data_IF_016927035327
#
_entry.id   IF_016927035327
#
_cell.length_a   1.000
_cell.length_b   1.000
_cell.length_c   1.000
_cell.angle_alpha   90.00
_cell.angle_beta   90.00
_cell.angle_gamma   90.00
#
_symmetry.space_group_name_H-M   'P 1'
#
loop_
_entity.id
_entity.type
_entity.pdbx_description
1 polymer ?
#
# COMPACT_ATOMS: atom_id res chain seq x y z
N UNK A 1 23.26 -36.17 -9.39
CA UNK A 1 23.70 -35.41 -7.93
C UNK A 1 24.36 -34.20 -8.01
N UNK A 2 24.28 -33.21 -8.73
CA UNK A 2 25.01 -32.39 -9.56
C UNK A 2 24.63 -30.99 -8.76
N UNK A 3 25.41 -30.32 -8.28
CA UNK A 3 25.33 -29.39 -7.77
C UNK A 3 24.08 -28.16 -7.90
N UNK A 4 22.58 -27.91 -6.85
CA UNK A 4 22.13 -26.81 -7.01
C UNK A 4 22.68 -25.96 -5.88
N UNK A 5 23.57 -25.62 -6.11
CA UNK A 5 23.40 -24.47 -5.24
C UNK A 5 23.50 -22.81 -6.59
N UNK A 6 23.36 -22.79 -7.08
CA UNK A 6 22.53 -21.65 -8.33
C UNK A 6 22.36 -20.92 -6.82
N UNK A 7 22.70 -19.33 -6.80
CA UNK A 7 23.06 -18.42 -6.28
C UNK A 7 21.57 -18.03 -5.75
N UNK A 8 20.57 -18.46 -4.98
CA UNK A 8 19.49 -17.61 -4.89
C UNK A 8 19.37 -16.28 -5.06
N UNK A 9 19.41 -15.69 -5.31
CA UNK A 9 18.87 -14.00 -5.49
C UNK A 9 18.54 -13.54 -4.05
N UNK A 10 19.75 -12.65 -3.36
CA UNK A 10 19.52 -12.12 -2.13
C UNK A 10 17.97 -11.41 -2.33
N UNK A 11 17.14 -12.41 -1.08
CA UNK A 11 15.83 -11.90 -1.69
C UNK A 11 16.12 -10.66 -0.44
N UNK A 12 15.69 -9.34 -1.35
CA UNK A 12 15.52 -8.69 -1.07
C UNK A 12 13.82 -8.14 -0.67
N UNK A 13 13.73 -7.35 0.75
CA UNK A 13 12.15 -6.94 1.41
C UNK A 13 11.43 -6.12 0.00
N UNK A 14 12.19 -5.56 -1.00
CA UNK A 14 11.24 -4.44 -1.82
C UNK A 14 11.01 -5.58 -2.96
N UNK A 15 11.14 -6.94 -2.75
CA UNK A 15 10.47 -7.67 -4.18
C UNK A 15 9.08 -8.06 -3.75
N UNK A 16 8.79 -8.06 -2.45
CA UNK A 16 7.58 -8.83 -1.61
C UNK A 16 7.12 -7.09 -1.13
N UNK A 17 7.53 -6.33 -0.55
CA UNK A 17 6.80 -5.42 0.04
C UNK A 17 6.97 -3.91 -1.03
N UNK A 18 5.46 -4.03 -1.23
CA UNK A 18 5.08 -2.85 -2.78
C UNK A 18 5.05 -1.33 -1.92
N UNK A 19 4.87 -1.36 -0.53
CA UNK A 19 4.47 0.14 0.25
C UNK A 19 4.90 -0.07 1.56
N UNK A 20 5.78 0.73 2.19
CA UNK A 20 5.79 1.19 4.02
C UNK A 20 4.97 2.33 4.00
N UNK A 21 4.65 2.62 4.88
CA UNK A 21 3.91 4.19 5.79
C UNK A 21 4.46 4.29 7.08
N UNK A 22 4.94 5.28 7.23
CA UNK A 22 5.04 5.80 8.27
C UNK A 22 4.47 6.42 8.94
N UNK A 23 4.17 6.65 10.10
CA UNK A 23 2.59 7.55 10.99
C UNK A 23 3.37 8.02 12.20
N UNK A 24 3.34 9.28 12.21
CA UNK A 24 3.18 9.84 13.55
C UNK A 24 1.63 10.21 14.11
N UNK A 25 1.38 9.54 15.08
CA UNK A 25 0.34 10.66 15.55
C UNK A 25 0.56 11.43 16.54
N UNK A 26 -0.34 12.60 16.79
CA UNK A 26 0.11 13.67 17.84
C UNK A 26 -0.99 14.82 18.60
N UNK A 27 -1.41 14.96 19.96
CA UNK A 27 -1.94 15.62 20.35
C UNK A 27 -1.82 16.59 20.74
N UNK A 28 -1.95 17.60 21.15
CA UNK A 28 -1.98 18.40 22.12
C UNK A 28 -2.44 18.86 23.50
N UNK A 29 -1.43 19.13 24.40
CA UNK A 29 -1.63 18.98 25.64
C UNK A 29 -3.04 19.77 26.11
N UNK A 30 -3.10 21.21 25.37
CA UNK A 30 -4.32 22.39 25.60
C UNK A 30 -5.97 21.53 25.81
N UNK A 31 -5.98 20.53 24.33
CA UNK A 31 -6.90 20.07 24.23
C UNK A 31 -7.72 18.51 24.38
N UNK A 32 -8.60 18.17 24.44
CA UNK A 32 -9.38 17.13 24.71
C UNK A 32 -9.21 16.58 23.51
N UNK A 33 -9.01 14.77 23.45
CA UNK A 33 -9.04 14.29 22.04
C UNK A 33 -9.78 14.38 21.20
N UNK A 34 -9.99 14.38 19.60
CA UNK A 34 -10.83 14.68 18.95
C UNK A 34 -12.05 14.65 18.73
N UNK A 35 -11.80 13.17 19.03
CA UNK A 35 -13.74 12.27 19.54
C UNK A 35 -14.76 13.75 20.48
N UNK A 36 -13.85 13.88 21.70
CA UNK A 36 -14.50 14.68 22.28
C UNK A 36 -14.90 16.20 22.09
N UNK A 37 -13.92 16.63 20.93
CA UNK A 37 -13.86 18.30 20.52
C UNK A 37 -14.81 18.42 19.96
N UNK A 38 -15.30 16.65 18.76
CA UNK A 38 -16.35 16.98 18.09
C UNK A 38 -17.44 17.27 18.70
N UNK A 39 -18.03 16.81 19.77
CA UNK A 39 -19.05 16.87 20.46
C UNK A 39 -19.11 18.48 20.88
N UNK A 40 -18.75 19.47 20.88
CA UNK A 40 -18.62 20.47 21.38
C UNK A 40 -18.50 21.56 20.15
N UNK A 41 -19.04 21.25 18.96
CA UNK A 41 -19.22 22.05 17.64
C UNK A 41 -18.33 23.18 17.35
N UNK A 42 -17.14 22.83 17.87
CA UNK A 42 -16.36 24.67 17.60
C UNK A 42 -14.67 23.94 17.03
N UNK A 43 -15.11 22.20 16.36
CA UNK A 43 -13.96 21.87 15.95
C UNK A 43 -12.95 22.02 14.38
N UNK A 44 -13.49 23.14 13.51
CA UNK A 44 -13.55 23.64 12.32
C UNK A 44 -12.80 24.60 12.52
N UNK A 45 -12.93 25.39 13.19
CA UNK A 45 -12.23 26.79 13.76
C UNK A 45 -10.72 26.70 14.13
N UNK A 46 -10.84 25.48 14.79
CA UNK A 46 -9.57 25.39 15.58
C UNK A 46 -8.75 24.57 14.80
N UNK A 47 -9.17 24.09 13.76
CA UNK A 47 -8.32 22.56 12.74
C UNK A 47 -7.91 24.04 11.94
N UNK A 48 -8.70 24.89 11.28
CA UNK A 48 -8.29 26.06 10.18
C UNK A 48 -7.17 26.82 11.05
N UNK A 49 -7.16 27.32 12.24
CA UNK A 49 -6.31 27.33 13.15
C UNK A 49 -4.75 26.74 12.74
N UNK A 50 -5.08 25.86 13.10
CA UNK A 50 -3.70 25.05 13.14
C UNK A 50 -3.39 24.52 11.63
N UNK A 51 -4.52 24.73 10.56
CA UNK A 51 -3.42 24.38 9.27
C UNK A 51 -2.97 25.36 9.02
N UNK A 52 -3.65 26.76 9.04
CA UNK A 52 -2.60 28.07 8.99
C UNK A 52 -1.52 28.23 9.34
N UNK A 53 -1.67 27.38 10.61
CA UNK A 53 0.22 27.82 11.74
C UNK A 53 1.12 26.69 10.47
N UNK A 54 0.56 25.36 10.16
CA UNK A 54 1.24 24.50 9.62
C UNK A 54 1.96 25.20 7.87
N UNK A 55 0.63 25.57 7.42
CA UNK A 55 1.24 26.45 5.65
C UNK A 55 2.20 27.50 6.10
N UNK A 56 1.93 28.25 7.07
CA UNK A 56 2.20 29.55 6.65
C UNK A 56 3.81 29.48 7.83
N UNK A 57 4.30 28.90 8.44
CA UNK A 57 5.61 28.31 9.68
C UNK A 57 6.10 27.19 9.11
N UNK A 58 5.65 26.37 8.95
CA UNK A 58 6.21 25.08 8.29
C UNK A 58 5.87 24.42 7.18
N UNK A 59 5.56 25.47 6.02
CA UNK A 59 5.37 25.53 4.66
C UNK A 59 5.01 24.50 3.76
N UNK A 60 3.49 23.79 4.84
CA UNK A 60 2.42 22.95 4.41
C UNK A 60 1.79 23.35 3.28
N UNK A 61 0.95 22.59 2.86
CA UNK A 61 0.16 23.54 1.31
C UNK A 61 -0.92 22.62 1.50
N UNK A 62 -2.57 22.99 1.21
CA UNK A 62 -3.33 22.82 1.34
C UNK A 62 -3.61 21.81 0.00
N UNK A 63 -4.43 20.63 -0.14
CA UNK A 63 -4.41 19.91 -1.18
C UNK A 63 -5.95 19.58 -1.30
N UNK A 64 -6.16 19.79 -2.93
CA UNK A 64 -7.82 19.74 -3.24
C UNK A 64 -7.63 18.56 -3.61
N UNK A 65 -8.95 17.91 -3.25
CA UNK A 65 -9.91 16.44 -3.43
C UNK A 65 -9.02 15.88 -4.05
N UNK A 66 -9.03 15.98 -5.36
CA UNK A 66 -8.15 14.98 -6.24
C UNK A 66 -7.09 14.38 -6.40
N UNK A 67 -6.33 15.23 -5.69
CA UNK A 67 -4.25 14.62 -5.61
C UNK A 67 -4.58 13.97 -4.59
N UNK A 68 -5.08 14.11 -3.41
CA UNK A 68 -4.75 13.34 -2.35
C UNK A 68 -4.85 11.97 -1.94
N UNK A 69 -6.07 11.55 -2.90
CA UNK A 69 -6.35 9.92 -2.64
C UNK A 69 -5.62 9.16 -2.53
N UNK A 70 -4.26 9.40 -3.45
CA UNK A 70 -3.42 8.06 -4.06
C UNK A 70 -2.50 8.14 -2.82
N UNK A 71 -2.20 8.82 -1.70
CA UNK A 71 -1.09 8.42 -1.43
C UNK A 71 -1.77 7.81 0.33
N UNK A 72 -2.63 8.27 0.59
CA UNK A 72 -3.78 8.60 2.15
C UNK A 72 -4.36 6.64 2.13
N UNK A 73 -4.16 5.78 0.83
CA UNK A 73 -4.74 5.05 0.64
C UNK A 73 -4.38 3.50 1.60
N UNK A 74 -3.18 4.10 2.47
CA UNK A 74 -3.12 3.12 4.10
C UNK A 74 -3.73 3.76 4.88
N UNK A 75 -5.00 4.67 5.23
CA UNK A 75 -5.56 4.24 6.33
C UNK A 75 -5.55 2.92 6.76
N UNK A 76 -4.92 2.32 8.09
CA UNK A 76 -5.29 0.88 8.47
C UNK A 76 -6.84 0.80 9.35
N UNK A 77 -7.70 2.00 9.18
CA UNK A 77 -8.71 2.06 9.29
C UNK A 77 -9.93 2.51 8.62
N UNK A 78 -9.60 1.78 6.92
CA UNK A 78 -10.69 1.53 6.03
C UNK A 78 -11.88 1.08 6.27
N UNK A 79 -12.00 0.10 7.78
CA UNK A 79 -13.06 -0.39 8.11
C UNK A 79 -13.74 0.35 9.10
N UNK A 80 -13.22 1.51 9.96
CA UNK A 80 -13.52 1.87 10.95
C UNK A 80 -13.86 3.41 11.40
N UNK A 81 -13.63 4.41 9.55
CA UNK A 81 -13.89 5.14 9.04
C UNK A 81 -15.71 5.59 9.10
N UNK A 82 -16.02 6.21 9.97
CA UNK A 82 -17.45 6.65 9.49
C UNK A 82 -17.39 7.20 7.58
N UNK A 83 -18.55 6.90 6.99
CA UNK A 83 -18.33 6.80 5.88
C UNK A 83 -18.70 8.09 5.37
N UNK A 84 -18.51 9.39 6.55
CA UNK A 84 -18.86 10.33 6.12
C UNK A 84 -17.46 11.05 6.68
N UNK A 85 -16.52 11.61 5.86
CA UNK A 85 -15.42 12.08 6.08
C UNK A 85 -16.12 13.50 6.41
N UNK A 86 -15.72 14.16 7.81
CA UNK A 86 -15.96 15.74 7.56
C UNK A 86 -15.19 16.53 7.29
N UNK A 87 -15.21 16.95 5.56
CA UNK A 87 -14.22 18.04 4.81
C UNK A 87 -12.89 17.97 5.00
N UNK A 88 -12.68 17.97 3.27
CA UNK A 88 -11.40 17.79 3.31
C UNK A 88 -10.38 19.32 2.82
N UNK A 89 -10.96 20.09 4.51
CA UNK A 89 -10.38 21.21 4.50
C UNK A 89 -9.21 21.30 5.39
N UNK A 90 -8.74 20.19 5.68
CA UNK A 90 -7.87 19.33 7.09
C UNK A 90 -6.90 18.46 6.68
N UNK A 91 -6.83 18.32 5.26
CA UNK A 91 -5.38 17.55 4.51
C UNK A 91 -4.94 18.60 4.29
N UNK A 92 -3.54 18.49 4.30
CA UNK A 92 -2.40 19.27 4.21
C UNK A 92 -1.48 18.61 3.83
N UNK A 93 0.04 19.11 2.72
CA UNK A 93 0.99 18.01 2.91
C UNK A 93 2.53 18.92 2.52
N UNK A 94 3.34 18.25 2.61
CA UNK A 94 4.60 19.12 2.23
C UNK A 94 5.45 18.31 1.59
N UNK A 95 6.09 18.53 1.43
CA UNK A 95 7.64 18.06 0.23
C UNK A 95 8.94 18.18 1.50
N UNK A 96 9.03 16.92 1.28
CA UNK A 96 10.83 16.77 1.69
C UNK A 96 11.35 15.89 0.57
N UNK A 97 12.76 16.53 0.06
CA UNK A 97 13.50 15.95 -0.55
C UNK A 97 14.55 15.21 0.30
N UNK A 98 14.50 13.64 -0.50
CA UNK A 98 15.88 12.90 0.12
C UNK A 98 16.74 11.90 -1.24
N UNK A 99 17.78 12.07 -0.99
CA UNK A 99 18.90 11.56 -2.05
C UNK A 99 18.66 11.77 -3.12
N UNK A 100 17.80 13.40 -3.84
CA UNK A 100 17.51 13.69 -4.87
C UNK A 100 16.06 13.28 -5.42
N UNK A 101 15.19 12.48 -4.65
CA UNK A 101 13.81 12.44 -4.53
C UNK A 101 12.77 12.58 -4.12
N UNK A 102 11.41 13.27 -4.55
CA UNK A 102 11.12 14.25 -3.94
C UNK A 102 9.65 12.94 -3.25
N UNK A 103 9.59 13.57 -1.90
CA UNK A 103 8.42 12.81 -0.75
C UNK A 103 7.91 13.71 -0.27
N UNK A 104 6.35 13.37 -0.45
CA UNK A 104 5.48 14.16 1.00
C UNK A 104 4.99 13.48 2.22
N UNK A 105 5.34 14.63 2.63
CA UNK A 105 4.54 14.30 4.48
C UNK A 105 3.55 14.69 4.30
N UNK A 106 2.22 13.65 4.71
CA UNK A 106 1.05 14.14 5.13
C UNK A 106 0.50 14.49 5.87
N UNK A 107 -0.69 15.74 6.23
CA UNK A 107 -1.05 15.97 7.47
C UNK A 107 -2.48 15.96 7.39
N UNK A 108 -3.04 15.09 8.42
CA UNK A 108 -4.42 14.91 8.18
C UNK A 108 -4.40 15.88 9.88
N UNK A 109 -5.44 16.51 9.74
CA UNK A 109 -6.05 16.93 11.15
C UNK A 109 -7.20 16.43 11.74
N UNK A 110 -7.74 16.28 12.70
CA UNK A 110 -8.71 16.56 13.61
C UNK A 110 -9.55 15.11 12.84
N UNK A 111 -8.57 13.42 12.92
CA UNK A 111 -9.43 12.54 12.68
C UNK A 111 -9.45 12.28 13.93
N UNK A 112 -8.79 10.86 14.34
CA UNK A 112 -8.83 10.46 15.80
C UNK A 112 -7.75 10.89 17.01
N UNK A 113 -6.64 11.59 16.56
CA UNK A 113 -5.94 12.54 16.88
C UNK A 113 -5.85 13.87 16.26
N UNK A 114 -5.46 14.59 16.77
CA UNK A 114 -5.43 15.53 16.40
C UNK A 114 -5.01 16.18 15.20
N UNK A 115 -3.24 15.53 14.79
CA UNK A 115 -2.76 15.81 13.91
C UNK A 115 -2.53 14.18 13.54
N UNK A 116 -2.29 13.83 12.42
CA UNK A 116 -1.55 12.05 12.12
C UNK A 116 -0.69 13.04 10.77
N UNK A 117 0.61 12.60 10.88
CA UNK A 117 1.55 12.64 9.75
C UNK A 117 2.13 11.21 9.24
N UNK A 118 1.90 11.11 8.19
CA UNK A 118 1.80 9.72 7.16
C UNK A 118 3.43 10.16 6.04
N UNK A 119 4.27 9.49 5.65
CA UNK A 119 5.15 9.35 4.51
C UNK A 119 4.98 7.68 4.04
N UNK A 120 4.52 7.65 2.76
CA UNK A 120 4.96 7.17 1.78
C UNK A 120 6.12 6.43 1.17
N UNK A 121 6.47 5.39 1.41
CA UNK A 121 7.79 4.71 0.89
C UNK A 121 7.65 4.03 -0.10
N UNK A 122 8.41 3.53 -1.11
CA UNK A 122 8.13 2.23 -2.02
C UNK A 122 9.47 1.08 -1.34
N UNK A 123 10.18 1.57 -1.05
CA UNK A 123 11.53 0.97 -1.12
C UNK A 123 12.17 0.71 0.61
N UNK A 124 12.68 -0.05 1.27
CA UNK A 124 12.97 -0.13 2.17
C UNK A 124 13.95 1.00 2.44
N UNK A 125 15.15 1.26 1.65
CA UNK A 125 16.50 1.45 1.33
C UNK A 125 16.17 3.26 1.75
N UNK A 126 15.13 3.72 0.81
CA UNK A 126 14.40 5.25 2.01
C UNK A 126 13.94 5.53 3.09
N UNK A 127 14.01 4.24 3.92
CA UNK A 127 13.77 4.40 5.59
C UNK A 127 14.51 5.17 5.99
N UNK A 128 15.71 5.69 5.55
CA UNK A 128 17.01 6.35 6.50
C UNK A 128 15.84 8.22 6.35
N UNK A 129 15.16 8.69 5.45
CA UNK A 129 13.86 9.49 5.64
C UNK A 129 13.32 9.73 6.62
N UNK A 130 13.06 8.60 7.83
CA UNK A 130 12.69 8.97 8.70
C UNK A 130 13.10 9.70 9.87
N UNK A 131 14.57 10.12 9.55
CA UNK A 131 15.37 11.26 10.68
C UNK A 131 14.73 12.47 10.21
N UNK A 132 14.66 12.77 8.80
CA UNK A 132 14.06 14.11 8.61
C UNK A 132 12.61 14.41 8.70
N UNK A 133 11.81 13.30 8.86
CA UNK A 133 10.36 13.29 9.35
C UNK A 133 10.36 13.56 11.08
N UNK A 134 11.19 12.93 11.49
CA UNK A 134 11.38 13.20 13.07
C UNK A 134 11.87 15.01 13.27
N UNK A 135 12.85 15.48 12.64
CA UNK A 135 13.47 16.59 12.75
C UNK A 135 12.36 17.61 12.45
N UNK A 136 11.36 17.56 11.79
CA UNK A 136 9.83 18.24 11.26
C UNK A 136 9.08 17.99 12.34
N UNK A 137 8.96 16.94 13.00
CA UNK A 137 7.90 17.28 14.60
C UNK A 137 8.98 17.69 15.24
N UNK A 138 9.86 17.99 15.55
CA UNK A 138 10.57 18.23 16.61
C UNK A 138 10.88 19.80 16.55
N UNK A 139 9.92 20.39 15.29
CA UNK A 139 10.31 21.51 14.85
C UNK A 139 8.87 22.17 15.59
N UNK A 140 7.77 21.04 15.27
CA UNK A 140 6.71 21.71 15.17
C UNK A 140 5.99 21.48 16.53
N UNK A 141 7.29 20.75 17.49
CA UNK A 141 7.26 21.23 18.63
C UNK A 141 7.39 22.35 19.54
N UNK A 142 7.85 22.65 18.94
CA UNK A 142 7.95 24.68 19.15
C UNK A 142 6.91 25.59 19.22
N UNK A 143 5.88 25.21 18.39
CA UNK A 143 4.78 26.11 17.92
C UNK A 143 3.77 24.97 18.76
N UNK A 144 3.40 23.70 18.53
CA UNK A 144 3.06 22.92 19.24
C UNK A 144 3.01 22.18 20.36
N UNK A 145 2.50 22.46 21.58
CA UNK A 145 2.44 21.69 23.06
C UNK A 145 2.00 20.11 22.80
N UNK A 146 2.82 19.41 22.29
CA UNK A 146 2.15 18.16 22.21
C UNK A 146 2.09 17.39 23.73
N UNK A 147 1.03 16.57 23.96
CA UNK A 147 0.74 15.68 25.15
C UNK A 147 1.63 14.18 25.13
N UNK A 148 2.47 14.63 26.46
CA UNK A 148 3.30 13.78 26.62
C UNK A 148 3.23 13.85 28.20
N UNK A 149 3.68 12.45 28.48
CA UNK A 149 3.55 12.08 29.91
C UNK A 149 4.88 11.35 29.63
N UNK A 150 5.76 11.43 31.00
CA UNK A 150 7.07 11.05 31.46
C UNK A 150 7.09 9.27 31.22
N UNK A 151 5.99 8.61 32.02
CA UNK A 151 5.54 7.44 31.82
C UNK A 151 5.36 6.62 30.65
N UNK A 152 4.66 7.47 29.75
CA UNK A 152 3.59 7.09 28.71
C UNK A 152 3.95 7.13 27.28
N UNK A 153 4.96 8.34 27.32
CA UNK A 153 5.44 8.97 26.57
C UNK A 153 4.39 9.93 25.76
N UNK A 154 4.00 10.23 24.46
CA UNK A 154 2.88 10.86 23.56
C UNK A 154 1.85 9.88 23.68
N UNK A 155 0.77 10.93 23.93
CA UNK A 155 -0.67 10.15 24.34
C UNK A 155 -1.14 10.54 22.77
N UNK A 156 -1.66 9.59 22.72
CA UNK A 156 -2.30 8.86 21.39
C UNK A 156 -4.14 8.53 21.60
N UNK A 157 -4.59 8.43 20.55
CA UNK A 157 -6.22 8.06 20.83
C UNK A 157 -6.22 6.80 20.55
N UNK A 158 -5.49 5.86 20.50
CA UNK A 158 -4.74 4.23 20.39
C UNK A 158 -4.10 3.82 21.31
N UNK A 159 -4.30 3.55 22.80
CA UNK A 159 -3.51 3.43 23.29
C UNK A 159 -1.81 2.13 22.89
N UNK A 160 -2.42 1.53 21.68
CA UNK A 160 -1.30 0.90 21.41
C UNK A 160 -0.02 1.78 20.57
N UNK A 161 -0.62 3.05 20.28
CA UNK A 161 0.14 3.53 19.75
C UNK A 161 0.71 4.68 20.89
N UNK A 162 0.90 4.93 21.99
CA UNK A 162 1.14 5.53 23.24
C UNK A 162 2.82 5.24 23.49
N UNK A 163 3.27 6.40 23.68
CA UNK A 163 4.83 5.82 24.02
C UNK A 163 5.65 6.95 22.60
N UNK A 164 5.85 6.46 21.51
CA UNK A 164 6.73 6.72 20.32
C UNK A 164 5.38 7.41 19.57
N UNK A 165 3.96 7.37 19.81
CA UNK A 165 3.40 7.84 18.84
C UNK A 165 3.38 8.27 17.53
N UNK A 166 3.63 6.27 17.40
CA UNK A 166 4.48 6.03 15.53
C UNK A 166 4.29 4.78 15.58
N UNK A 167 3.64 4.57 14.59
CA UNK A 167 3.17 3.32 13.73
C UNK A 167 3.49 3.42 12.42
N UNK A 168 4.35 1.92 11.80
CA UNK A 168 4.86 1.66 10.60
C UNK A 168 3.97 1.00 10.01
N UNK A 169 2.94 0.64 8.84
CA UNK A 169 2.40 0.15 7.60
C UNK A 169 2.97 -0.53 6.92
N UNK A 170 3.42 -1.91 6.92
CA UNK A 170 3.84 -2.43 5.67
C UNK A 170 2.81 -3.38 4.65
N UNK A 171 2.80 -3.10 3.22
CA UNK A 171 1.99 -3.75 2.89
C UNK A 171 2.69 -4.52 1.91
N UNK A 172 2.53 -6.18 1.95
CA UNK A 172 3.55 -7.38 1.13
C UNK A 172 2.65 -8.58 0.15
N UNK A 173 2.82 -8.36 -0.83
CA UNK A 173 2.46 -9.35 -1.90
C UNK A 173 3.35 -10.73 -1.78
N UNK A 174 2.51 -11.85 -0.95
CA UNK A 174 2.93 -12.64 -0.37
C UNK A 174 1.69 -14.00 -1.48
N UNK A 175 1.80 -13.88 -2.71
CA UNK A 175 0.80 -15.59 -3.59
C UNK A 175 1.60 -16.78 -3.17
N UNK A 176 2.96 -17.27 -2.91
CA UNK A 176 3.98 -17.74 -2.42
C UNK A 176 2.49 -18.79 -1.22
N UNK A 177 2.82 -18.16 -0.06
CA UNK A 177 2.89 -18.35 1.57
C UNK A 177 1.41 -18.59 1.26
N UNK A 178 0.39 -18.30 0.52
CA UNK A 178 -0.83 -18.08 0.49
C UNK A 178 -1.35 -19.52 -0.44
N UNK A 179 -0.82 -19.67 -1.12
CA UNK A 179 -0.58 -20.96 -2.04
C UNK A 179 -0.75 -22.14 -1.70
N UNK A 180 -0.02 -22.24 -0.44
CA UNK A 180 0.91 -22.99 0.34
C UNK A 180 -0.14 -23.37 1.86
N UNK A 181 -1.08 -22.49 2.18
CA UNK A 181 -1.80 -22.70 3.42
C UNK A 181 -0.68 -21.98 4.91
N UNK A 182 0.06 -21.51 4.64
CA UNK A 182 0.86 -21.08 5.85
C UNK A 182 1.00 -19.41 6.50
N UNK A 183 -0.81 -19.17 5.70
CA UNK A 183 -1.02 -18.16 6.95
C UNK A 183 -1.02 -18.25 8.16
N UNK A 184 -1.30 -18.78 8.76
CA UNK A 184 -1.74 -18.80 10.33
C UNK A 184 -0.32 -18.84 10.86
N UNK A 185 0.64 -19.71 10.42
CA UNK A 185 2.16 -19.59 10.59
C UNK A 185 2.94 -17.94 10.34
N UNK A 186 2.41 -17.66 9.38
CA UNK A 186 2.89 -16.27 8.85
C UNK A 186 2.05 -15.00 10.37
N UNK A 187 0.94 -15.39 10.59
CA UNK A 187 0.10 -14.29 11.15
C UNK A 187 0.90 -14.91 12.86
N UNK A 188 1.15 -15.86 13.23
CA UNK A 188 1.81 -16.08 14.50
C UNK A 188 3.25 -15.56 14.43
N UNK A 189 3.76 -15.80 13.33
CA UNK A 189 5.43 -15.16 13.25
C UNK A 189 5.34 -13.93 13.51
N UNK A 190 4.38 -12.82 12.42
CA UNK A 190 4.28 -11.65 12.63
C UNK A 190 4.31 -11.01 14.25
N UNK A 191 2.95 -11.44 15.02
CA UNK A 191 2.76 -11.37 16.55
C UNK A 191 3.80 -11.72 17.19
N UNK A 192 4.80 -12.50 16.99
CA UNK A 192 6.46 -13.07 17.89
C UNK A 192 7.19 -11.94 17.56
N UNK A 193 7.01 -11.12 16.67
CA UNK A 193 8.23 -10.35 15.91
C UNK A 193 8.02 -9.18 16.27
N UNK A 194 6.38 -8.64 17.28
CA UNK A 194 5.64 -7.38 17.23
C UNK A 194 5.12 -6.55 16.35
N UNK A 195 4.66 -7.38 15.64
CA UNK A 195 4.04 -7.21 14.09
C UNK A 195 1.99 -7.81 13.89
N UNK A 196 1.86 -7.22 13.76
CA UNK A 196 0.26 -7.88 13.78
C UNK A 196 -0.19 -7.55 12.10
N UNK A 197 -0.62 -8.98 11.89
CA UNK A 197 -2.11 -8.70 10.17
C UNK A 197 -2.81 -8.12 10.48
N UNK A 198 -3.39 -6.89 9.68
CA UNK A 198 -4.04 -6.29 9.69
C UNK A 198 -5.49 -6.89 8.82
N UNK A 199 -5.35 -7.75 7.84
CA UNK A 199 -5.94 -8.45 7.03
C UNK A 199 -7.39 -9.31 8.06
N UNK A 200 -8.56 -8.85 7.78
CA UNK A 200 -9.44 -9.84 8.30
C UNK A 200 -9.75 -11.32 7.38
N UNK A 201 -8.48 -12.18 7.83
CA UNK A 201 -8.74 -13.36 7.33
C UNK A 201 -10.01 -14.89 7.27
N UNK A 202 -10.73 -13.85 8.49
CA UNK A 202 -11.48 -14.87 8.44
C UNK A 202 -12.89 -14.83 7.43
N UNK A 203 -12.78 -13.66 6.53
CA UNK A 203 -13.54 -13.08 6.03
C UNK A 203 -13.19 -13.94 4.10
N UNK A 204 -12.04 -14.16 4.02
CA UNK A 204 -11.34 -14.60 3.52
C UNK A 204 -9.96 -13.89 2.87
N UNK A 205 -9.58 -14.03 1.84
CA UNK A 205 -7.79 -13.91 1.61
C UNK A 205 -8.44 -12.32 0.89
N UNK A 206 -7.05 -11.54 1.06
CA UNK A 206 -6.88 -10.17 0.63
C UNK A 206 -6.76 -10.25 -0.82
N UNK A 207 -8.09 -9.17 -1.83
CA UNK A 207 -7.24 -9.71 -2.58
C UNK A 207 -6.09 -9.16 -3.20
N UNK A 208 -5.78 -9.53 -4.25
CA UNK A 208 -4.50 -9.50 -4.96
C UNK A 208 -2.99 -10.36 -4.02
N UNK A 209 -3.49 -11.34 -3.40
CA UNK A 209 -2.50 -11.28 -2.21
C UNK A 209 -1.73 -10.28 -1.52
N UNK A 210 -2.49 -9.28 -1.30
CA UNK A 210 -2.02 -8.24 -0.68
C UNK A 210 -2.35 -8.01 1.04
N UNK A 211 -1.17 -8.70 1.87
CA UNK A 211 -0.92 -8.54 3.26
C UNK A 211 -0.38 -7.33 3.90
N UNK A 212 -0.77 -6.78 4.74
CA UNK A 212 -0.81 -5.47 5.11
C UNK A 212 -0.53 -5.82 7.33
N UNK A 213 0.75 -5.46 7.52
CA UNK A 213 1.15 -5.32 8.84
C UNK A 213 1.45 -4.15 9.36
N UNK A 214 1.10 -4.41 10.77
CA UNK A 214 1.74 -3.00 11.07
C UNK A 214 2.14 -3.74 12.64
N UNK A 215 3.06 -2.70 13.68
CA UNK A 215 3.42 -2.99 14.61
C UNK A 215 2.10 -2.96 15.73
N UNK A 216 2.53 -3.74 16.65
CA UNK A 216 1.45 -4.30 17.61
C UNK A 216 1.44 -2.86 18.66
N UNK A 217 2.85 -2.67 19.48
CA UNK A 217 2.78 -1.66 20.34
C UNK A 217 3.67 -0.72 20.17
N UNK A 218 4.30 0.59 20.33
CA UNK A 218 4.76 1.65 20.59
C UNK A 218 5.45 2.12 21.79
N UNK A 219 4.79 1.81 23.02
CA UNK A 219 5.18 1.75 24.38
C UNK A 219 6.39 1.77 24.91
N UNK A 220 7.11 2.31 25.46
CA UNK A 220 8.44 1.90 25.38
C UNK A 220 9.69 1.61 24.42
N UNK A 221 9.07 1.91 23.34
CA UNK A 221 10.15 1.74 21.73
C UNK A 221 10.19 2.94 21.01
N UNK A 222 11.51 3.03 20.27
CA UNK A 222 11.76 4.29 19.88
C UNK A 222 11.29 3.76 18.42
N UNK A 223 10.87 4.88 17.57
CA UNK A 223 10.58 4.83 16.30
C UNK A 223 11.72 4.20 15.09
N UNK A 224 12.87 4.42 15.43
CA UNK A 224 13.92 3.71 15.02
C UNK A 224 13.75 1.86 15.08
N UNK A 225 13.40 1.79 16.58
CA UNK A 225 13.63 0.48 16.97
C UNK A 225 12.58 -0.55 16.54
N UNK A 226 10.94 0.42 16.38
CA UNK A 226 9.87 -0.52 15.29
C UNK A 226 10.07 -0.96 14.21
N UNK A 227 10.85 0.23 13.60
CA UNK A 227 11.43 0.26 11.98
C UNK A 227 12.17 -0.71 11.82
N UNK A 228 13.01 -1.27 12.69
CA UNK A 228 14.45 -2.23 12.43
C UNK A 228 13.40 -3.48 13.16
N UNK A 229 12.56 -3.60 13.93
CA UNK A 229 11.70 -4.69 13.64
C UNK A 229 10.99 -4.83 12.69
N UNK A 230 10.49 -4.28 12.25
CA UNK A 230 9.66 -4.13 11.03
C UNK A 230 10.03 -5.07 9.51
N UNK A 231 11.40 -4.00 9.88
CA UNK A 231 12.23 -4.62 8.44
C UNK A 231 13.12 -6.33 8.73
N UNK A 232 13.13 -6.33 10.23
CA UNK A 232 14.08 -8.18 10.32
C UNK A 232 12.96 -8.83 10.03
N UNK A 233 11.45 -8.30 10.36
CA UNK A 233 10.34 -9.28 10.02
C UNK A 233 9.99 -9.50 8.60
N UNK A 234 10.25 -7.99 7.42
CA UNK A 234 9.82 -8.28 6.53
C UNK A 234 10.95 -9.00 5.67
N UNK A 235 12.21 -8.91 5.91
CA UNK A 235 13.01 -9.64 5.51
C UNK A 235 13.07 -11.29 5.62
N UNK A 236 12.30 -11.57 7.01
CA UNK A 236 12.53 -13.29 7.09
C UNK A 236 10.82 -13.74 6.07
N UNK A 237 10.14 -12.96 6.11
CA UNK A 237 8.67 -13.14 4.93
C UNK A 237 9.03 -13.26 3.69
N UNK A 238 10.19 -11.80 3.38
CA UNK A 238 10.60 -11.82 2.05
C UNK A 238 11.35 -13.59 1.47
N UNK A 239 12.41 -14.10 2.75
CA UNK A 239 12.78 -15.34 2.73
C UNK A 239 12.08 -16.49 2.35
N UNK A 240 11.34 -16.56 2.56
CA UNK A 240 10.34 -17.68 2.96
C UNK A 240 9.44 -18.01 1.68
N UNK A 241 8.99 -16.45 1.47
CA UNK A 241 7.90 -16.16 -0.18
C UNK A 241 8.91 -16.83 -1.06
N UNK A 242 9.87 -16.27 -1.35
CA UNK A 242 10.78 -16.44 -2.21
C UNK A 242 11.20 -17.78 -2.35
N UNK A 243 11.14 -18.04 -1.32
CA UNK A 243 11.70 -19.71 -1.76
C UNK A 243 10.52 -20.71 -2.08
N UNK A 244 9.42 -20.37 -1.28
CA UNK A 244 7.86 -20.87 -1.90
C UNK A 244 7.70 -20.72 -3.62
N UNK A 245 7.86 -19.35 -3.98
CA UNK A 245 7.74 -18.77 -5.64
C UNK A 245 8.68 -20.25 -6.25
N UNK A 246 10.25 -20.57 -6.12
CA UNK A 246 10.79 -20.86 -6.65
C UNK A 246 10.60 -22.48 -6.62
N UNK A 247 10.21 -23.18 -5.25
CA UNK A 247 9.65 -23.94 -5.31
C UNK A 247 7.91 -24.27 -6.20
N UNK A 248 7.46 -23.57 -6.14
CA UNK A 248 5.96 -23.59 -6.96
C UNK A 248 6.49 -24.05 -8.68
N UNK A 249 7.53 -23.08 -9.05
CA UNK A 249 7.78 -23.72 -10.77
C UNK A 249 8.46 -25.09 -11.04
N UNK A 250 8.89 -25.58 -9.72
CA UNK A 250 8.94 -27.06 -10.11
C UNK A 250 7.79 -27.98 -9.80
N UNK A 251 7.40 -27.81 -8.49
CA UNK A 251 6.35 -28.60 -7.73
C UNK A 251 5.16 -29.06 -8.29
N UNK A 252 4.68 -27.68 -8.48
CA UNK A 252 3.20 -27.30 -9.31
C UNK A 252 3.52 -26.23 -10.66
N UNK A 253 4.32 -27.11 -11.61
CA UNK A 253 4.13 -25.90 -12.56
C UNK A 253 2.58 -25.74 -13.64
N UNK A 254 2.07 -26.87 -13.27
CA UNK A 254 1.02 -27.14 -14.45
C UNK A 254 0.16 -26.31 -13.88
N UNK A 255 -0.28 -26.09 -12.63
CA UNK A 255 -0.85 -25.07 -11.78
C UNK A 255 -0.57 -23.75 -11.88
N UNK A 256 0.68 -23.36 -11.79
CA UNK A 256 1.37 -22.03 -11.86
C UNK A 256 1.13 -21.26 -13.42
N UNK A 257 1.29 -22.55 -14.52
CA UNK A 257 1.11 -21.56 -15.85
C UNK A 257 -0.46 -21.71 -16.27
N UNK A 258 -1.26 -22.49 -15.69
CA UNK A 258 -2.98 -22.31 -16.01
C UNK A 258 -3.44 -21.06 -15.41
N UNK A 259 -2.84 -20.90 -14.41
CA UNK A 259 -3.04 -19.54 -13.66
C UNK A 259 -2.71 -18.20 -14.61
N UNK A 260 -1.13 -17.93 -15.26
CA UNK A 260 -0.95 -17.38 -15.71
C UNK A 260 -1.70 -17.21 -17.09
N UNK A 261 -1.95 -18.47 -17.83
CA UNK A 261 -3.17 -18.66 -19.14
C UNK A 261 -4.32 -18.02 -18.74
N UNK A 262 -4.92 -18.23 -17.90
CA UNK A 262 -6.49 -17.48 -17.09
C UNK A 262 -6.25 -15.86 -16.89
N UNK A 263 -5.32 -15.80 -16.60
CA UNK A 263 -4.96 -14.14 -16.76
C UNK A 263 -4.59 -13.57 -17.90
N UNK A 264 -4.02 -14.42 -18.47
CA UNK A 264 -4.25 -13.84 -20.10
C UNK A 264 -4.80 -13.36 -21.07
N UNK A 265 -5.87 -14.87 -20.83
CA UNK A 265 -7.20 -15.01 -21.90
C UNK A 265 -8.07 -13.75 -20.96
N UNK A 266 -8.37 -13.63 -19.63
CA UNK A 266 -9.07 -12.37 -18.98
C UNK A 266 -8.48 -11.64 -19.10
N UNK A 267 -7.10 -11.06 -19.50
CA UNK A 267 -6.79 -9.88 -19.80
C UNK A 267 -7.47 -9.61 -20.98
N UNK A 268 -6.92 -10.35 -22.02
CA UNK A 268 -7.43 -10.02 -23.72
C UNK A 268 -8.96 -9.62 -23.79
N UNK A 269 -9.77 -10.61 -22.91
CA UNK A 269 -11.50 -10.79 -23.62
C UNK A 269 -12.09 -10.23 -22.71
N UNK A 270 -11.68 -9.68 -21.55
CA UNK A 270 -13.09 -8.93 -20.23
C UNK A 270 -12.92 -8.07 -20.97
N UNK A 271 -14.33 -7.53 -20.97
CA UNK A 271 -14.70 -5.81 -20.94
C UNK A 271 -14.84 -4.56 -20.17
N UNK A 272 -15.03 -5.67 -18.79
CA UNK A 272 -15.36 -5.24 -17.34
C UNK A 272 -14.69 -6.24 -16.41
N UNK A 273 -13.51 -5.52 -15.56
CA UNK A 273 -12.73 -5.80 -14.82
C UNK A 273 -12.84 -4.89 -13.54
N UNK A 274 -13.53 -5.76 -12.29
CA UNK A 274 -13.47 -4.96 -10.69
C UNK A 274 -12.05 -5.09 -10.21
N UNK A 275 -12.02 -3.96 -9.31
CA UNK A 275 -10.63 -4.07 -8.70
C UNK A 275 -10.41 -5.23 -7.68
N UNK A 276 -10.93 -6.17 -7.24
CA UNK A 276 -10.50 -7.58 -6.81
C UNK A 276 -9.96 -8.19 -7.79
N UNK A 277 -10.87 -8.39 -9.33
CA UNK A 277 -10.20 -9.48 -10.03
C UNK A 277 -8.83 -8.79 -10.77
N UNK A 278 -8.82 -6.67 -10.92
CA UNK A 278 -7.49 -6.56 -10.98
C UNK A 278 -6.38 -6.78 -10.63
N UNK A 279 -6.35 -6.75 -9.14
CA UNK A 279 -5.68 -7.34 -8.14
C UNK A 279 -5.16 -8.94 -8.42
N UNK A 280 -6.15 -9.46 -8.43
CA UNK A 280 -5.82 -10.45 -8.67
C UNK A 280 -5.05 -11.09 -9.63
N UNK A 281 -5.59 -10.41 -11.04
CA UNK A 281 -4.85 -10.72 -12.36
C UNK A 281 -2.86 -10.09 -12.23
N UNK A 282 -3.17 -8.99 -11.34
CA UNK A 282 -1.40 -8.34 -11.24
C UNK A 282 -0.84 -9.35 -10.13
N UNK A 283 -1.13 -9.65 -8.95
CA UNK A 283 -0.73 -10.76 -8.36
C UNK A 283 -0.43 -11.89 -9.43
N UNK A 284 -1.01 -12.78 -10.35
CA UNK A 284 -0.49 -13.66 -10.60
C UNK A 284 0.21 -13.06 -12.04
N UNK A 285 0.41 -12.10 -12.44
CA UNK A 285 1.33 -11.34 -13.08
C UNK A 285 2.72 -11.36 -12.14
N UNK A 286 3.00 -10.43 -11.19
CA UNK A 286 4.03 -10.82 -10.34
C UNK A 286 4.63 -11.97 -10.10
N UNK A 287 3.71 -12.75 -9.48
CA UNK A 287 4.24 -14.09 -9.53
C UNK A 287 4.60 -15.00 -10.76
N UNK A 288 4.30 -14.81 -11.90
CA UNK A 288 4.98 -15.55 -12.98
C UNK A 288 6.39 -14.48 -13.46
N UNK A 289 5.92 -13.16 -12.96
CA UNK A 289 7.57 -12.50 -13.40
C UNK A 289 8.96 -12.44 -12.06
N UNK A 290 8.25 -13.35 -11.22
CA UNK A 290 9.13 -13.86 -9.87
C UNK A 290 9.59 -15.32 -10.12
N UNK A 291 8.40 -16.02 -10.60
CA UNK A 291 9.21 -17.02 -10.67
C UNK A 291 10.25 -17.60 -12.25
N UNK A 292 10.18 -16.33 -13.22
CA UNK A 292 10.83 -16.33 -14.48
C UNK A 292 10.04 -16.37 -15.73
N UNK A 293 9.26 -16.76 -15.70
CA UNK A 293 8.34 -17.20 -16.81
C UNK A 293 7.44 -16.11 -17.92
N UNK A 294 7.51 -15.05 -17.33
CA UNK A 294 6.98 -13.59 -18.07
C UNK A 294 8.43 -13.24 -17.88
N UNK A 295 8.94 -12.74 -18.84
CA UNK A 295 10.01 -12.19 -18.84
C UNK A 295 9.82 -11.07 -18.46
N UNK A 296 11.05 -9.47 -18.36
CA UNK A 296 10.95 -8.94 -17.93
C UNK A 296 10.59 -7.69 -19.40
N UNK A 297 9.93 -6.74 -19.26
CA UNK A 297 9.07 -5.91 -20.51
C UNK A 297 10.13 -4.49 -20.69
N UNK A 298 10.69 -4.43 -21.49
CA UNK A 298 11.24 -2.85 -22.02
C UNK A 298 10.21 -1.77 -21.38
N UNK A 299 9.99 -0.60 -20.53
CA UNK A 299 9.33 0.45 -21.09
C UNK A 299 7.72 -0.37 -19.74
N UNK A 300 7.83 -1.32 -19.17
CA UNK A 300 6.87 -2.07 -18.45
C UNK A 300 6.07 -0.89 -17.75
N UNK A 301 4.77 -0.82 -17.74
CA UNK A 301 3.74 0.41 -17.24
C UNK A 301 3.67 -0.08 -15.32
N UNK A 302 3.92 -1.35 -15.49
CA UNK A 302 3.69 -2.57 -14.26
C UNK A 302 4.72 -2.52 -13.66
N UNK A 303 5.07 -1.43 -12.99
CA UNK A 303 6.37 -1.20 -12.14
C UNK A 303 5.60 -1.95 -10.45
N UNK A 304 6.55 -2.86 -10.66
CA UNK A 304 6.29 -3.58 -8.83
C UNK A 304 5.83 -2.36 -7.26
N UNK A 305 5.00 -1.87 -6.61
CA UNK A 305 4.49 -1.16 -5.57
C UNK A 305 3.60 -0.46 -6.29
N UNK A 306 3.57 0.21 -7.64
CA UNK A 306 2.82 1.36 -8.13
C UNK A 306 1.38 0.63 -8.68
N UNK A 307 1.54 -0.85 -9.44
CA UNK A 307 0.67 -0.89 -10.15
C UNK A 307 -0.87 -1.75 -9.25
N UNK A 308 -0.27 -2.09 -8.31
CA UNK A 308 -1.47 -2.52 -7.82
C UNK A 308 -2.61 -1.24 -7.02
N UNK A 309 -2.18 0.10 -6.56
CA UNK A 309 -2.66 1.03 -6.31
C UNK A 309 -3.24 1.75 -7.73
N UNK A 310 -2.86 1.87 -8.86
CA UNK A 310 -3.57 2.05 -10.11
C UNK A 310 -4.91 1.74 -10.57
N UNK A 311 -5.16 0.34 -10.09
CA UNK A 311 -6.44 -0.34 -10.41
C UNK A 311 -7.33 0.19 -9.04
N UNK A 312 -6.82 0.70 -8.11
CA UNK A 312 -8.28 0.64 -6.64
C UNK A 312 -8.83 2.32 -6.96
N UNK A 313 -10.32 1.94 -7.14
CA UNK A 313 -11.12 3.08 -7.60
C UNK A 313 -10.59 4.24 -7.57
N UNK A 314 -10.38 4.93 -6.60
CA UNK A 314 -9.76 6.16 -6.40
C UNK A 314 -8.52 6.88 -7.12
N UNK A 315 -7.77 5.69 -7.28
CA UNK A 315 -6.64 5.87 -8.21
C UNK A 315 -7.28 5.87 -9.95
N UNK A 316 -7.88 4.67 -9.87
CA UNK A 316 -7.86 4.38 -11.60
C UNK A 316 -8.66 6.17 -12.19
N UNK A 317 -9.66 6.45 -11.39
CA UNK A 317 -10.42 7.88 -12.32
C UNK A 317 -9.43 9.14 -12.00
N UNK A 318 -8.65 8.89 -11.30
CA UNK A 318 -7.46 10.10 -11.12
C UNK A 318 -6.91 9.79 -12.21
N UNK A 319 -5.68 8.98 -12.22
CA UNK A 319 -4.33 8.67 -13.01
C UNK A 319 -4.79 8.02 -14.63
N UNK A 320 -6.22 7.28 -14.86
CA UNK A 320 -6.11 6.99 -16.02
C UNK A 320 -7.32 8.01 -16.46
N UNK A 321 -7.05 8.96 -16.58
CA UNK A 321 -7.93 10.04 -17.66
C UNK A 321 -8.20 9.92 -18.45
N UNK A 322 -9.57 10.07 -19.01
CA UNK A 322 -10.31 10.30 -20.02
C UNK A 322 -9.03 10.33 -21.37
N UNK A 323 -8.16 11.61 -21.11
CA UNK A 323 -7.25 11.61 -22.35
C UNK A 323 -6.42 10.49 -22.81
N UNK A 324 -5.99 9.61 -21.93
CA UNK A 324 -5.00 8.43 -22.17
C UNK A 324 -5.73 7.41 -22.73
N UNK A 325 -6.86 7.10 -22.39
CA UNK A 325 -7.36 6.29 -23.11
C UNK A 325 -7.27 6.35 -24.30
N UNK A 326 -7.35 5.20 -25.55
CA UNK A 326 -6.84 5.66 -26.23
C UNK A 326 -8.26 5.93 -27.03
N UNK A 327 -8.79 7.08 -27.41
CA UNK A 327 -10.27 7.05 -28.64
C UNK A 327 -10.46 5.82 -29.14
N UNK A 328 -9.64 4.90 -30.21
CA UNK A 328 -9.63 3.67 -30.55
C UNK A 328 -10.54 2.73 -30.09
N UNK A 329 -9.92 2.58 -28.51
CA UNK A 329 -9.93 1.50 -27.32
C UNK A 329 -11.31 1.84 -27.15
N UNK A 330 -12.05 2.41 -26.97
CA UNK A 330 -13.43 2.75 -26.13
C UNK A 330 -13.84 2.48 -28.23
N UNK A 331 -13.53 2.70 -29.06
CA UNK A 331 -14.65 2.52 -30.11
C UNK A 331 -14.92 0.84 -30.43
N UNK A 332 -13.53 -0.04 -30.27
CA UNK A 332 -13.12 -1.05 -30.00
C UNK A 332 -14.74 -1.98 -29.63
N UNK A 333 -15.19 -1.38 -28.06
CA UNK A 333 -15.81 -1.93 -27.55
C UNK A 333 -17.45 -1.92 -27.62
N UNK A 334 -17.94 -3.07 -27.67
CA UNK A 334 -19.55 -3.21 -28.01
C UNK A 334 -20.53 -2.17 -27.17
N UNK A 335 -21.40 -1.30 -28.42
CA UNK A 335 -21.85 -0.18 -27.84
C UNK A 335 -22.76 -0.21 -26.89
N UNK A 336 -22.98 -1.27 -26.49
CA UNK A 336 -23.66 -1.69 -24.68
C UNK A 336 -22.78 -1.03 -23.57
N UNK A 337 -20.96 -1.12 -23.36
CA UNK A 337 -20.06 -1.14 -22.95
C UNK A 337 -20.14 0.65 -23.22
N UNK A 338 -19.76 0.88 -24.37
CA UNK A 338 -19.82 2.66 -24.86
C UNK A 338 -21.17 3.24 -23.60
N UNK A 339 -22.12 2.69 -24.14
CA UNK A 339 -23.24 3.04 -23.81
C UNK A 339 -23.37 3.71 -21.49
N UNK A 340 -22.78 2.70 -21.09
CA UNK A 340 -22.80 2.10 -20.08
C UNK A 340 -21.78 3.14 -19.29
N UNK A 341 -20.69 3.94 -20.17
CA UNK A 341 -19.62 4.65 -20.05
C UNK A 341 -19.91 5.78 -18.67
N UNK A 342 -21.29 6.50 -19.18
CA UNK A 342 -21.87 7.14 -18.01
C UNK A 342 -22.10 7.24 -16.74
N UNK A 343 -22.00 5.57 -16.22
CA UNK A 343 -22.03 5.17 -15.05
C UNK A 343 -20.44 5.14 -14.32
N UNK A 344 -20.94 5.96 -13.35
CA UNK A 344 -19.32 5.61 -12.61
C UNK A 344 -18.60 4.27 -12.62
N UNK A 345 -19.27 3.32 -11.92
CA UNK A 345 -18.97 2.21 -11.83
C UNK A 345 -18.51 1.17 -13.03
N UNK A 346 -19.16 1.19 -13.74
CA UNK A 346 -18.62 0.67 -15.22
C UNK A 346 -17.76 1.50 -15.39
N UNK A 347 -17.49 2.78 -15.53
CA UNK A 347 -16.59 3.24 -16.33
C UNK A 347 -15.15 2.62 -15.77
N UNK A 348 -14.98 2.57 -14.27
CA UNK A 348 -13.81 2.01 -13.80
C UNK A 348 -13.19 1.30 -14.12
N UNK A 349 -14.41 0.04 -14.13
CA UNK A 349 -14.20 -1.43 -14.66
C UNK A 349 -13.96 -1.46 -16.27
N UNK A 350 -14.13 -0.69 -16.76
CA UNK A 350 -13.90 -0.51 -18.63
C UNK A 350 -12.46 -0.17 -18.41
N UNK A 351 -11.95 0.67 -17.47
CA UNK A 351 -10.70 1.46 -17.51
C UNK A 351 -9.96 0.50 -17.05
N UNK A 352 -10.11 -0.09 -15.92
CA UNK A 352 -9.29 -1.77 -16.11
C UNK A 352 -8.93 -2.38 -16.80
N UNK A 353 -9.97 -3.11 -16.77
CA UNK A 353 -9.76 -3.96 -18.68
C UNK A 353 -9.03 -3.56 -19.62
N UNK A 354 -9.51 -1.89 -20.05
CA UNK A 354 -8.21 -1.08 -20.75
C UNK A 354 -6.86 -0.92 -20.68
N UNK A 355 -6.75 -0.55 -19.08
CA UNK A 355 -5.55 -0.77 -18.82
C UNK A 355 -4.79 -2.16 -18.38
N UNK A 356 -5.34 -3.03 -18.24
CA UNK A 356 -4.61 -4.54 -18.16
C UNK A 356 -4.92 -4.96 -19.83
N UNK A 357 -5.17 -4.06 -20.64
CA UNK A 357 -5.13 -4.81 -21.80
C UNK A 357 -4.01 -5.87 -21.89
N UNK A 358 -2.78 -5.06 -21.98
CA UNK A 358 -1.50 -5.31 -22.36
C UNK A 358 -1.08 -6.48 -22.22
N UNK A 359 -1.49 -7.34 -20.63
CA UNK A 359 -0.58 -8.43 -19.84
C UNK A 359 -1.60 -9.73 -20.90
N UNK A 360 -2.22 -9.61 -21.78
CA UNK A 360 -2.87 -10.24 -22.41
C UNK A 360 -2.03 -10.67 -23.41
N UNK A 361 -1.58 -9.55 -23.80
CA UNK A 361 -0.35 -10.02 -25.01
C UNK A 361 0.84 -10.64 -24.88
N UNK A 362 1.38 -10.53 -23.15
CA UNK A 362 2.46 -11.50 -22.81
C UNK A 362 2.75 -12.94 -23.46
N UNK A 363 3.85 -12.89 -23.44
CA UNK A 363 4.56 -14.12 -24.38
C UNK A 363 5.35 -14.70 -23.20
N UNK A 364 5.39 -16.01 -22.82
CA UNK A 364 5.65 -17.06 -21.74
C UNK A 364 6.84 -17.13 -22.79
N UNK A 365 8.15 -17.10 -21.58
CA UNK A 365 9.12 -17.72 -21.71
C UNK A 365 9.24 -19.55 -22.24
N UNK A 366 9.77 -19.93 -23.14
CA UNK A 366 9.40 -21.19 -23.95
C UNK A 366 9.95 -21.90 -23.46
N UNK A 367 10.55 -22.23 -22.31
CA UNK A 367 10.92 -23.58 -21.73
C UNK A 367 9.91 -23.92 -21.04
N UNK A 368 9.29 -23.40 -20.07
CA UNK A 368 8.26 -23.48 -19.80
C UNK A 368 7.03 -24.85 -20.32
N UNK A 369 6.93 -24.43 -21.76
CA UNK A 369 6.38 -25.35 -23.11
C UNK A 369 6.71 -26.29 -22.72
N UNK A 370 7.90 -26.91 -23.28
CA UNK A 370 8.66 -27.90 -23.31
C UNK A 370 8.36 -29.08 -22.21
N UNK A 371 8.14 -28.44 -21.02
CA UNK A 371 8.04 -29.05 -19.88
C UNK A 371 6.81 -30.20 -19.43
N UNK A 372 5.65 -29.09 -20.71
CA UNK A 372 4.47 -30.23 -20.56
C UNK A 372 4.64 -31.13 -21.67
N UNK A 373 5.24 -30.92 -23.23
CA UNK A 373 5.76 -32.03 -23.91
C UNK A 373 6.45 -33.28 -23.73
N UNK A 374 7.33 -33.34 -22.45
CA UNK A 374 8.02 -34.15 -21.72
C UNK A 374 7.32 -35.15 -20.56
N UNK A 375 5.83 -35.14 -20.88
CA UNK A 375 5.18 -36.20 -19.82
C UNK A 375 3.87 -36.29 -20.69
#
# INVERSE_FOLDING_TARGET
>A
MSNLHDATPEASVDTICHKLQLVFCRNLHEYPFAAKLSEGGSTEGIALRWASDLIHQFGFEKVNELSAQTDLLFAPCAHALPQKRPIDAFLLRRRLEWQGRSYFVWCELMQQDHFRFSLCLHSVEDLPILQKLQQLLLQLENCFHFAYDDQFGYLTANPDLAGAGFSIHCRAHLPGLTAHDYLEGLCNFAHAQGMTCVNDLERGLPPGNLFQFTNTFALTQTPKAITASAVAFLKCVAHQEMRIRQCMKYDSPILLYESLNRMRSFCNYACLITEEEALNLLSDYWLGRSCGIIPPAKGEPYAFGHCFDNVRDDVCETELHLTDCPTGALQALPARFRDAWHERAFRLDILRALWLRPLGQLVFAGDFMKWIDLK
#
